data_IF_754812393881
#
_entry.id   IF_754812393881
#
_cell.length_a   1.000
_cell.length_b   1.000
_cell.length_c   1.000
_cell.angle_alpha   90.00
_cell.angle_beta   90.00
_cell.angle_gamma   90.00
#
_symmetry.space_group_name_H-M   'P 1'
#
loop_
_entity.id
_entity.type
_entity.pdbx_description
1 polymer ?
#
# COMPACT_ATOMS: atom_id res chain seq x y z
N UNK A 1 46.01 43.68 -54.75
CA UNK A 1 45.04 44.27 -53.45
C UNK A 1 43.83 43.51 -53.68
N UNK A 2 43.56 42.18 -54.85
CA UNK A 2 42.08 42.13 -55.20
C UNK A 2 41.49 40.63 -54.58
N UNK A 3 42.35 39.77 -54.34
CA UNK A 3 41.78 38.24 -53.82
C UNK A 3 41.97 37.99 -51.78
N UNK A 4 42.13 38.37 -51.25
CA UNK A 4 42.26 38.48 -49.90
C UNK A 4 40.48 38.95 -49.21
N UNK A 5 40.03 40.19 -50.27
CA UNK A 5 38.86 40.94 -49.54
C UNK A 5 37.57 39.79 -50.10
N UNK A 6 37.88 38.97 -51.20
CA UNK A 6 36.41 38.05 -51.72
C UNK A 6 36.92 36.79 -50.84
N UNK A 7 37.87 36.44 -50.36
CA UNK A 7 37.80 34.87 -49.65
C UNK A 7 37.34 35.18 -48.30
N UNK A 8 37.28 36.67 -47.28
CA UNK A 8 36.96 36.56 -46.18
C UNK A 8 35.41 37.25 -46.66
N UNK A 9 34.92 37.40 -47.34
CA UNK A 9 33.32 38.37 -47.57
C UNK A 9 32.88 36.86 -47.77
N UNK A 10 33.58 35.57 -48.67
CA UNK A 10 32.42 34.84 -48.98
C UNK A 10 32.46 33.57 -47.56
N UNK A 11 33.92 33.71 -46.56
CA UNK A 11 34.33 33.02 -45.09
C UNK A 11 32.24 33.93 -44.53
N UNK A 12 32.38 35.18 -44.22
CA UNK A 12 31.47 35.59 -43.89
C UNK A 12 29.98 35.23 -43.49
N UNK A 13 29.74 35.02 -45.32
CA UNK A 13 28.33 34.76 -46.18
C UNK A 13 28.08 33.03 -45.93
N UNK A 14 29.36 32.34 -45.31
CA UNK A 14 29.28 30.79 -45.29
C UNK A 14 28.55 31.24 -43.23
N UNK A 15 29.41 31.48 -42.24
CA UNK A 15 29.10 31.79 -41.24
C UNK A 15 27.63 32.24 -41.27
N UNK A 16 27.60 33.75 -41.70
CA UNK A 16 25.98 34.18 -41.69
C UNK A 16 24.98 32.80 -41.71
N UNK A 17 24.98 32.05 -42.94
CA UNK A 17 24.37 30.86 -43.36
C UNK A 17 24.34 29.83 -42.62
N UNK A 18 25.14 29.87 -41.11
CA UNK A 18 25.30 28.74 -40.04
C UNK A 18 24.42 29.67 -38.85
N UNK A 19 24.79 30.92 -38.52
CA UNK A 19 23.80 31.56 -38.01
C UNK A 19 22.34 31.31 -38.21
N UNK A 20 21.81 31.54 -39.36
CA UNK A 20 20.67 31.33 -39.96
C UNK A 20 20.43 29.90 -39.80
N UNK A 21 20.60 28.80 -39.29
CA UNK A 21 20.22 27.37 -39.38
C UNK A 21 20.06 27.31 -37.86
N UNK A 22 21.09 28.16 -37.36
CA UNK A 22 20.84 28.10 -35.80
C UNK A 22 19.81 28.58 -35.14
N UNK A 23 19.49 29.89 -35.83
CA UNK A 23 18.04 30.68 -35.55
C UNK A 23 17.06 29.82 -36.04
N UNK A 24 17.41 29.07 -37.05
CA UNK A 24 16.06 28.56 -37.36
C UNK A 24 15.45 27.15 -36.35
N UNK A 25 17.07 26.34 -36.06
CA UNK A 25 17.00 25.26 -35.37
C UNK A 25 16.43 26.00 -33.69
N UNK A 26 16.41 27.14 -32.88
CA UNK A 26 16.24 27.77 -31.94
C UNK A 26 14.87 28.09 -31.88
N UNK A 27 14.36 28.76 -33.05
CA UNK A 27 12.68 28.56 -33.26
C UNK A 27 11.86 27.60 -33.82
N UNK A 28 12.56 26.58 -34.05
CA UNK A 28 11.94 24.77 -34.24
C UNK A 28 12.07 24.49 -32.67
N UNK A 29 12.80 24.87 -32.09
CA UNK A 29 12.94 23.71 -31.02
C UNK A 29 11.81 24.86 -29.46
N UNK A 30 11.83 25.76 -29.75
CA UNK A 30 10.40 27.05 -29.09
C UNK A 30 9.26 26.45 -29.90
N UNK A 31 9.28 26.41 -30.62
CA UNK A 31 7.45 25.87 -31.40
C UNK A 31 7.57 24.26 -30.90
N UNK A 32 8.69 23.60 -30.74
CA UNK A 32 8.47 22.14 -30.52
C UNK A 32 8.00 22.45 -28.97
N UNK A 33 8.73 22.99 -27.89
CA UNK A 33 8.33 23.45 -27.02
C UNK A 33 6.71 23.81 -26.77
N UNK A 34 6.72 24.16 -27.23
CA UNK A 34 4.96 24.75 -27.17
C UNK A 34 4.02 24.24 -27.46
N UNK A 35 4.50 23.25 -28.39
CA UNK A 35 3.75 22.08 -28.85
C UNK A 35 3.51 20.96 -27.90
N UNK A 36 4.58 20.85 -27.95
CA UNK A 36 4.81 20.12 -26.39
C UNK A 36 3.76 20.23 -24.70
N UNK A 37 4.04 21.64 -24.92
CA UNK A 37 3.08 22.26 -23.56
C UNK A 37 1.91 22.40 -23.91
N UNK A 38 1.45 22.36 -25.22
CA UNK A 38 -0.35 22.22 -26.08
C UNK A 38 -0.45 20.56 -26.06
N UNK A 39 0.28 19.88 -25.93
CA UNK A 39 -0.33 17.93 -25.95
C UNK A 39 -0.34 17.70 -24.77
N UNK A 40 0.49 18.87 -23.53
CA UNK A 40 0.52 18.44 -22.35
C UNK A 40 -1.37 18.64 -21.68
N UNK A 41 -1.71 19.54 -22.11
CA UNK A 41 -3.07 20.51 -21.66
C UNK A 41 -4.12 19.60 -22.59
N UNK A 42 -4.02 18.74 -23.65
CA UNK A 42 -4.88 18.44 -24.45
C UNK A 42 -4.78 16.83 -24.82
N UNK A 43 -6.01 16.04 -23.88
CA UNK A 43 -6.41 14.27 -24.36
C UNK A 43 -4.90 13.54 -24.66
N UNK A 44 -4.27 12.97 -23.22
CA UNK A 44 -4.03 11.19 -23.34
C UNK A 44 -4.90 10.95 -22.20
N UNK A 45 -5.45 9.98 -21.93
CA UNK A 45 -5.88 9.12 -20.53
C UNK A 45 -4.77 8.43 -20.58
N UNK A 46 -3.88 9.12 -19.44
CA UNK A 46 -2.89 8.26 -19.04
C UNK A 46 -3.14 6.78 -18.22
N UNK A 47 -4.26 6.48 -18.22
CA UNK A 47 -4.91 5.23 -17.80
C UNK A 47 -5.09 4.36 -19.10
N UNK A 48 -3.92 4.01 -19.79
CA UNK A 48 -3.63 2.55 -19.98
C UNK A 48 -3.69 1.46 -18.57
N UNK A 49 -4.63 -0.03 -18.81
CA UNK A 49 -5.10 -0.56 -17.76
C UNK A 49 -3.80 -1.14 -17.38
N UNK A 50 -2.54 -0.85 -18.26
CA UNK A 50 -1.34 -2.30 -17.98
C UNK A 50 -0.49 -1.05 -17.16
N UNK A 51 -0.63 0.00 -16.33
CA UNK A 51 0.53 1.38 -15.23
C UNK A 51 -0.20 0.83 -14.10
N UNK A 52 -1.36 0.62 -13.91
CA UNK A 52 -2.00 0.64 -12.48
C UNK A 52 -1.74 -0.87 -11.72
N UNK A 53 -1.14 -2.00 -12.00
CA UNK A 53 -0.11 -2.89 -11.38
C UNK A 53 1.04 -2.89 -10.71
N UNK A 54 0.90 -1.35 -10.09
CA UNK A 54 1.96 -1.01 -9.28
C UNK A 54 2.34 -1.80 -8.18
N UNK A 55 2.96 -3.09 -8.34
CA UNK A 55 3.19 -3.43 -6.87
C UNK A 55 2.06 -4.12 -6.32
N UNK A 56 1.37 -4.74 -6.03
CA UNK A 56 0.19 -5.96 -5.58
C UNK A 56 1.61 -6.39 -4.33
N UNK A 57 1.91 -5.69 -3.34
CA UNK A 57 2.84 -6.09 -2.26
C UNK A 57 1.79 -7.37 -2.27
N UNK A 58 2.45 -8.90 -2.37
CA UNK A 58 1.99 -10.04 -1.96
C UNK A 58 2.39 -10.68 -0.58
N UNK A 59 3.77 -9.93 0.12
CA UNK A 59 4.23 -10.17 1.37
C UNK A 59 3.16 -9.47 2.10
N UNK A 60 3.33 -11.18 3.08
CA UNK A 60 2.43 -10.97 4.20
C UNK A 60 3.28 -11.63 5.72
N UNK A 61 2.89 -11.09 7.12
CA UNK A 61 2.71 -11.59 7.62
C UNK A 61 1.54 -12.36 8.58
N UNK A 62 1.75 -13.52 8.79
CA UNK A 62 0.76 -13.89 9.30
C UNK A 62 0.85 -14.84 10.69
N UNK A 63 0.14 -14.57 11.39
CA UNK A 63 -0.40 -14.70 13.02
C UNK A 63 -1.56 -15.28 12.81
N UNK A 64 -1.32 -17.06 13.56
CA UNK A 64 -2.11 -18.13 12.73
C UNK A 64 -2.36 -18.62 14.16
N UNK A 65 -3.57 -18.92 14.75
CA UNK A 65 -4.32 -19.65 15.82
C UNK A 65 -3.97 -19.29 17.08
N UNK A 66 -3.76 -18.11 16.94
CA UNK A 66 -3.73 -16.91 18.39
C UNK A 66 -5.17 -17.78 19.29
N UNK A 67 -4.85 -18.29 20.66
CA UNK A 67 -6.10 -18.43 21.12
C UNK A 67 -6.48 -18.01 22.51
N UNK A 68 -7.44 -17.52 22.42
CA UNK A 68 -7.73 -15.94 24.20
C UNK A 68 -8.72 -16.88 24.63
N UNK A 69 -8.75 -17.08 25.78
CA UNK A 69 -9.88 -17.20 26.57
C UNK A 69 -10.99 -15.71 27.15
N UNK A 70 -11.90 -15.22 25.99
CA UNK A 70 -12.89 -14.29 26.57
C UNK A 70 -14.20 -14.38 26.64
N UNK A 71 -14.73 -13.02 27.35
CA UNK A 71 -15.93 -13.03 27.96
C UNK A 71 -16.84 -12.02 26.70
N UNK A 72 -16.76 -13.04 25.37
CA UNK A 72 -17.65 -11.96 24.00
C UNK A 72 -18.97 -13.00 23.57
N UNK A 73 -20.14 -12.48 23.76
CA UNK A 73 -21.22 -12.72 23.18
C UNK A 73 -22.48 -11.90 23.09
N UNK A 74 -23.40 -12.32 22.70
CA UNK A 74 -24.59 -11.65 21.98
C UNK A 74 -25.56 -12.09 23.93
N UNK A 75 -25.21 -13.01 24.13
CA UNK A 75 -26.15 -13.81 25.27
C UNK A 75 -25.39 -13.70 26.47
N UNK A 76 -26.20 -13.36 27.87
CA UNK A 76 -25.59 -13.12 28.94
C UNK A 76 -24.91 -14.67 29.17
N UNK A 77 -25.24 -15.70 29.16
CA UNK A 77 -24.54 -16.96 29.32
C UNK A 77 -23.06 -16.96 28.41
N UNK A 78 -23.13 -16.67 27.23
CA UNK A 78 -21.60 -16.58 26.82
C UNK A 78 -20.83 -15.70 27.23
N UNK A 79 -21.30 -14.61 27.96
CA UNK A 79 -20.44 -13.43 28.61
C UNK A 79 -20.16 -13.73 30.08
N UNK A 80 -20.85 -14.81 30.60
CA UNK A 80 -20.84 -15.21 32.21
C UNK A 80 -19.93 -16.66 32.12
N UNK A 81 -19.87 -17.73 31.35
CA UNK A 81 -19.10 -18.38 30.48
C UNK A 81 -17.68 -18.09 30.32
N UNK A 82 -17.81 -16.92 29.34
CA UNK A 82 -16.71 -17.36 28.35
C UNK A 82 -16.21 -18.33 27.61
N UNK A 83 -15.31 -18.53 26.69
CA UNK A 83 -14.93 -19.02 25.62
C UNK A 83 -13.62 -19.02 25.32
N UNK A 84 -12.68 -19.99 24.32
CA UNK A 84 -11.94 -19.83 23.75
C UNK A 84 -12.41 -19.22 22.11
N UNK A 85 -11.33 -18.38 21.85
CA UNK A 85 -11.93 -17.54 20.51
C UNK A 85 -10.07 -18.16 19.84
N UNK A 86 -10.17 -18.02 18.68
CA UNK A 86 -8.92 -18.46 17.78
C UNK A 86 -8.76 -17.21 16.78
N UNK A 87 -7.83 -16.25 16.63
CA UNK A 87 -7.55 -15.07 16.23
C UNK A 87 -6.81 -15.55 14.92
N UNK A 88 -6.36 -15.09 13.88
CA UNK A 88 -5.55 -14.89 12.92
C UNK A 88 -5.71 -13.50 12.65
N UNK A 89 -4.21 -12.84 12.32
CA UNK A 89 -3.95 -11.89 11.52
C UNK A 89 -2.94 -12.16 10.35
N UNK A 90 -3.21 -11.15 9.58
CA UNK A 90 -2.86 -11.25 7.96
C UNK A 90 -2.26 -9.52 8.11
N UNK A 91 -0.84 -9.30 8.11
CA UNK A 91 -0.50 -8.25 7.88
C UNK A 91 0.55 -7.93 6.34
N UNK A 92 0.21 -7.03 5.50
CA UNK A 92 0.64 -6.81 4.41
C UNK A 92 1.61 -6.26 4.09
N UNK A 93 2.88 -6.45 4.26
CA UNK A 93 3.86 -4.83 4.17
C UNK A 93 4.73 -5.87 3.08
N UNK A 94 5.90 -4.64 2.32
CA UNK A 94 6.82 -4.90 1.77
C UNK A 94 7.65 -5.50 2.58
N UNK A 95 8.22 -6.30 2.53
CA UNK A 95 9.34 -7.48 3.50
C UNK A 95 10.74 -7.39 3.19
N UNK A 96 10.86 -6.39 1.67
CA UNK A 96 12.08 -6.83 1.30
C UNK A 96 13.45 -6.21 1.75
N UNK A 97 12.92 -4.99 2.71
CA UNK A 97 14.31 -4.37 3.14
C UNK A 97 14.68 -4.99 3.62
N UNK A 98 13.89 -5.69 5.15
CA UNK A 98 13.93 -6.63 6.34
C UNK A 98 14.61 -7.76 5.59
N UNK A 99 14.14 -8.13 4.97
CA UNK A 99 14.71 -9.81 4.18
C UNK A 99 16.16 -9.58 3.33
N UNK A 100 16.40 -8.03 3.19
CA UNK A 100 17.68 -7.74 2.87
C UNK A 100 18.91 -7.56 3.55
N UNK A 101 18.42 -6.66 4.48
CA UNK A 101 19.25 -6.12 5.50
C UNK A 101 19.17 -6.66 7.25
N UNK A 102 18.69 -8.20 7.39
CA UNK A 102 18.36 -8.27 8.47
C UNK A 102 18.15 -7.68 9.95
N UNK A 103 17.18 -6.81 9.90
CA UNK A 103 16.57 -5.90 10.95
C UNK A 103 15.41 -5.30 10.99
N UNK A 104 15.11 -5.84 12.25
CA UNK A 104 13.97 -6.00 12.75
C UNK A 104 12.80 -4.31 12.36
N UNK A 105 14.07 -3.22 12.72
CA UNK A 105 13.68 -2.08 12.44
C UNK A 105 12.80 -1.92 11.17
N UNK A 106 12.93 -3.04 9.86
CA UNK A 106 12.41 -2.49 8.74
C UNK A 106 11.20 -3.44 8.31
N UNK A 107 11.12 -4.07 9.46
CA UNK A 107 9.61 -4.66 9.54
C UNK A 107 8.58 -4.68 10.51
N UNK A 108 7.17 -5.30 10.58
CA UNK A 108 6.50 -5.44 11.87
C UNK A 108 7.01 -6.32 12.55
N UNK A 109 7.05 -5.97 14.00
CA UNK A 109 7.29 -7.16 15.07
C UNK A 109 6.11 -8.07 15.54
N UNK A 110 5.76 -8.85 14.58
CA UNK A 110 4.60 -9.27 15.36
C UNK A 110 4.56 -10.11 16.83
N UNK A 111 5.47 -9.85 17.81
CA UNK A 111 5.34 -9.91 19.41
C UNK A 111 4.92 -9.21 19.66
N UNK A 112 5.51 -7.83 19.24
CA UNK A 112 4.22 -6.92 20.15
C UNK A 112 2.47 -6.47 18.96
N UNK A 113 2.67 -7.35 17.91
CA UNK A 113 0.86 -7.26 16.99
C UNK A 113 0.35 -8.30 18.18
N UNK A 114 1.27 -9.37 18.19
CA UNK A 114 0.45 -9.94 19.51
C UNK A 114 0.21 -10.05 20.68
N UNK A 115 0.76 -9.26 21.45
CA UNK A 115 0.83 -8.32 22.41
C UNK A 115 -0.68 -7.45 22.47
N UNK A 116 -0.82 -6.84 21.20
CA UNK A 116 -2.07 -6.08 21.02
C UNK A 116 -3.20 -6.73 20.84
N UNK A 117 -3.40 -7.93 20.07
CA UNK A 117 -4.37 -8.21 19.98
C UNK A 117 -4.68 -9.12 21.00
N UNK A 118 -3.99 -9.57 22.09
CA UNK A 118 -3.93 -10.05 23.39
C UNK A 118 -4.86 -9.27 24.53
N UNK A 119 -4.53 -8.11 24.39
CA UNK A 119 -5.25 -6.81 25.36
C UNK A 119 -6.27 -6.71 24.62
N UNK A 120 -6.60 -6.35 23.71
CA UNK A 120 -7.90 -5.62 22.78
C UNK A 120 -9.31 -7.35 23.55
N UNK A 121 -8.64 -8.64 22.85
CA UNK A 121 -9.31 -9.71 23.21
C UNK A 121 -9.82 -9.85 24.85
N UNK A 122 -8.86 -9.94 25.56
CA UNK A 122 -8.89 -10.17 27.11
C UNK A 122 -9.74 -9.15 27.77
N UNK A 123 -9.08 -7.83 27.30
CA UNK A 123 -9.21 -6.33 28.21
C UNK A 123 -10.59 -5.71 27.98
N UNK A 124 -11.88 -6.20 26.75
CA UNK A 124 -12.79 -5.80 26.58
C UNK A 124 -14.03 -6.71 26.57
N UNK A 125 -14.92 -6.39 26.16
CA UNK A 125 -16.43 -7.02 26.22
C UNK A 125 -17.32 -6.38 25.05
N UNK A 126 -16.84 -7.12 23.66
CA UNK A 126 -18.27 -7.16 22.62
C UNK A 126 -19.49 -8.21 22.49
N UNK A 127 -20.21 -7.63 22.52
CA UNK A 127 -21.39 -8.37 22.42
C UNK A 127 -21.44 -9.88 20.43
N UNK A 128 -20.39 -8.86 19.26
CA UNK A 128 -20.13 -9.44 17.93
C UNK A 128 -19.18 -9.78 17.80
N UNK A 129 -18.34 -10.49 17.31
CA UNK A 129 -17.08 -10.84 17.03
C UNK A 129 -16.83 -10.26 15.88
N UNK A 130 -17.50 -9.71 15.24
CA UNK A 130 -17.51 -8.73 14.25
C UNK A 130 -16.54 -6.73 14.93
N UNK A 131 -17.25 -7.08 15.85
CA UNK A 131 -17.41 -5.85 16.15
C UNK A 131 -15.83 -5.95 17.61
N UNK A 132 -15.22 -7.10 18.21
CA UNK A 132 -14.03 -7.44 18.05
C UNK A 132 -12.79 -7.58 17.19
N UNK A 133 -13.16 -7.84 15.90
CA UNK A 133 -12.24 -8.18 14.77
C UNK A 133 -11.83 -6.73 14.56
N UNK A 134 -12.93 -5.69 14.06
CA UNK A 134 -12.76 -4.10 13.98
C UNK A 134 -11.98 -3.77 14.85
N UNK A 135 -12.58 -3.57 16.53
CA UNK A 135 -10.98 -3.12 17.58
C UNK A 135 -9.76 -3.76 17.12
N UNK A 136 -9.91 -5.16 16.90
CA UNK A 136 -8.36 -5.46 16.43
C UNK A 136 -7.39 -4.78 15.42
N UNK A 137 -8.49 -4.82 14.32
CA UNK A 137 -7.61 -4.30 13.24
C UNK A 137 -7.55 -2.65 13.21
N UNK A 138 -8.31 -1.82 14.06
CA UNK A 138 -8.31 -0.64 14.39
C UNK A 138 -6.87 -0.15 15.22
N UNK A 139 -6.76 -1.11 16.30
CA UNK A 139 -5.28 -1.04 17.06
C UNK A 139 -4.05 -1.33 16.60
N UNK A 140 -3.88 -2.22 15.15
CA UNK A 140 -3.27 -2.87 14.82
C UNK A 140 -2.59 -1.49 13.80
N UNK A 141 -3.70 -1.04 12.72
CA UNK A 141 -3.61 0.18 11.98
C UNK A 141 -2.81 1.66 12.85
N UNK A 142 -3.44 1.57 13.81
CA UNK A 142 -3.30 2.94 14.69
C UNK A 142 -1.84 2.56 15.61
N UNK A 143 -1.06 1.42 15.42
CA UNK A 143 0.18 1.48 16.46
C UNK A 143 0.96 1.18 15.12
N UNK A 144 0.96 0.49 14.01
CA UNK A 144 1.95 0.16 13.33
C UNK A 144 1.55 0.67 11.86
N UNK A 145 2.47 1.28 11.16
CA UNK A 145 2.45 1.27 10.17
C UNK A 145 2.33 0.32 8.73
N UNK A 146 1.40 0.09 8.34
CA UNK A 146 0.81 -0.98 7.81
C UNK A 146 -0.41 -0.80 6.93
N UNK A 147 -0.36 -0.67 5.42
CA UNK A 147 -1.35 -0.59 4.57
C UNK A 147 -2.80 -1.25 4.30
N UNK A 148 -2.26 -2.29 4.42
CA UNK A 148 -3.42 -3.38 4.49
C UNK A 148 -3.50 -4.66 5.69
N UNK A 149 -4.94 -5.22 6.05
CA UNK A 149 -5.10 -6.10 7.15
C UNK A 149 -6.02 -6.59 7.02
N UNK A 150 -5.76 -7.97 7.37
CA UNK A 150 -6.63 -9.09 7.12
C UNK A 150 -7.16 -9.91 8.73
N UNK A 151 -8.08 -9.60 9.46
CA UNK A 151 -8.41 -10.35 10.94
C UNK A 151 -9.37 -10.92 10.36
N UNK A 152 -9.51 -12.22 11.15
CA UNK A 152 -10.13 -13.42 11.40
C UNK A 152 -10.30 -13.62 12.72
N UNK A 153 -11.61 -13.84 13.01
CA UNK A 153 -11.64 -14.59 14.17
C UNK A 153 -12.68 -15.48 14.59
N UNK A 154 -12.65 -16.71 15.00
CA UNK A 154 -13.30 -18.09 15.24
C UNK A 154 -13.93 -18.22 16.34
N UNK A 155 -14.96 -18.74 16.23
CA UNK A 155 -15.85 -19.12 17.97
C UNK A 155 -15.78 -20.91 17.28
N UNK A 156 -14.57 -21.33 17.82
CA UNK A 156 -14.58 -23.26 17.55
C UNK A 156 -15.79 -23.82 18.17
N UNK A 157 -16.57 -23.40 19.32
CA UNK A 157 -17.65 -24.22 20.07
C UNK A 157 -18.94 -22.64 19.97
N UNK A 158 -19.34 -22.18 19.20
CA UNK A 158 -20.65 -21.50 19.01
C UNK A 158 -21.99 -21.43 19.78
N UNK A 159 -22.64 -21.04 20.51
CA UNK A 159 -23.53 -21.72 21.19
C UNK A 159 -25.25 -21.58 20.09
N UNK A 160 -24.66 -22.56 19.29
CA UNK A 160 -26.06 -22.40 18.44
C UNK A 160 -26.55 -24.02 18.39
N UNK A 161 -27.35 -24.73 18.90
CA UNK A 161 -28.25 -26.03 18.78
C UNK A 161 -27.70 -26.38 17.20
N UNK A 162 -26.69 -27.20 17.23
CA UNK A 162 -26.57 -27.81 15.80
C UNK A 162 -25.25 -28.19 15.76
N UNK A 163 -24.88 -28.99 14.47
CA UNK A 163 -23.39 -29.99 14.33
C UNK A 163 -22.29 -29.15 13.06
N UNK A 164 -21.70 -28.24 14.19
CA UNK A 164 -20.56 -27.27 13.22
C UNK A 164 -19.38 -27.46 13.70
N UNK A 165 -18.15 -27.02 12.93
CA UNK A 165 -17.17 -26.97 13.64
C UNK A 165 -16.57 -26.23 13.77
N UNK A 166 -17.22 -25.24 14.00
CA UNK A 166 -17.41 -23.60 14.08
C UNK A 166 -17.68 -22.48 13.24
N UNK A 167 -17.40 -21.40 13.66
CA UNK A 167 -17.82 -20.28 13.01
C UNK A 167 -17.30 -18.87 13.32
N UNK A 168 -16.54 -18.72 12.20
CA UNK A 168 -15.68 -17.31 12.07
C UNK A 168 -16.28 -16.01 11.24
N UNK A 169 -15.90 -15.38 11.35
CA UNK A 169 -15.95 -13.61 10.50
C UNK A 169 -14.18 -12.95 10.27
N UNK A 170 -14.56 -12.67 9.04
CA UNK A 170 -12.95 -12.44 8.53
C UNK A 170 -13.40 -11.02 7.83
N UNK A 171 -12.64 -10.08 8.35
CA UNK A 171 -12.91 -8.93 7.91
C UNK A 171 -10.97 -8.00 7.13
N UNK A 172 -11.31 -7.37 5.88
CA UNK A 172 -10.31 -6.83 5.12
C UNK A 172 -10.25 -5.07 5.58
N UNK A 173 -8.90 -4.79 6.19
CA UNK A 173 -9.22 -3.12 6.52
C UNK A 173 -8.01 -2.34 6.14
N UNK A 174 -7.93 -1.28 5.18
CA UNK A 174 -7.03 -0.32 4.73
C UNK A 174 -7.06 0.92 5.08
N UNK A 175 -5.75 1.05 5.25
CA UNK A 175 -5.33 2.98 5.74
C UNK A 175 -4.59 4.03 4.61
#
# INVERSE_FOLDING_TARGET
>A
MGTLKQYTALLIKLEQQSFGLAALAGQIQEKLKSAGDFINDCFLPSSTPESNYKNKIKDKICLQGMQFYAYHGASAPERELGQRLEVEVEIFSDLRAAGKLDDLAHTVNYAEVYQVVQEVVTNSSYNLIEALAEAVAAAILARFNVTEILVRIKKPVPFIPGCLSGVAVEIHRYQ
#
